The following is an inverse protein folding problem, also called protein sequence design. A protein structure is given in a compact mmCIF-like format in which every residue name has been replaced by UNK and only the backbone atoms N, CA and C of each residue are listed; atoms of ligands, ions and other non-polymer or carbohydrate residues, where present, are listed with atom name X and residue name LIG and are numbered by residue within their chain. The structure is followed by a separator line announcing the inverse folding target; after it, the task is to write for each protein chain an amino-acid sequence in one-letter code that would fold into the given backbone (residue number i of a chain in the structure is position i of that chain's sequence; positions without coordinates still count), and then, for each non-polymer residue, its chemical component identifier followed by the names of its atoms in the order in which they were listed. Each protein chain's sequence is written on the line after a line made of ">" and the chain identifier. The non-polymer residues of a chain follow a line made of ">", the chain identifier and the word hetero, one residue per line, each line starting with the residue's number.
data_IF_434212309638
#
_entry.id   IF_434212309638
#
_cell.length_a   1.000
_cell.length_b   1.000
_cell.length_c   1.000
_cell.angle_alpha   90.00
_cell.angle_beta   90.00
_cell.angle_gamma   90.00
#
_symmetry.space_group_name_H-M   'P 1'
#
loop_
_entity.id
_entity.type
_entity.pdbx_description
1 polymer ?
#
# COMPACT_ATOMS: atom_id res chain seq x y z
N UNK A 1 -9.55 35.36 21.83
CA UNK A 1 -10.13 34.56 20.69
C UNK A 1 -9.83 33.31 20.04
N UNK A 2 -8.70 33.59 19.82
CA UNK A 2 -7.26 31.92 19.02
C UNK A 2 -7.39 31.13 20.12
N UNK A 3 -7.08 31.28 21.44
CA UNK A 3 -7.05 30.24 22.95
C UNK A 3 -8.14 29.05 23.08
N UNK A 4 -9.76 30.33 22.81
CA UNK A 4 -10.70 30.03 23.19
C UNK A 4 -11.14 28.73 21.88
N UNK A 5 -10.98 28.96 20.63
CA UNK A 5 -10.91 28.41 19.44
C UNK A 5 -10.07 26.86 19.34
N UNK A 6 -8.84 27.30 19.75
CA UNK A 6 -7.98 25.88 20.16
C UNK A 6 -8.15 25.09 21.52
N UNK A 7 -9.19 25.22 22.29
CA UNK A 7 -8.99 24.79 23.41
C UNK A 7 -10.96 23.84 23.23
N UNK A 8 -11.69 24.39 21.96
CA UNK A 8 -13.08 23.59 21.68
C UNK A 8 -12.12 23.02 20.54
N UNK A 9 -11.28 23.04 19.14
CA UNK A 9 -10.96 22.36 18.71
C UNK A 9 -10.19 20.87 19.16
N UNK A 10 -9.47 21.37 20.36
CA UNK A 10 -8.92 20.31 20.70
C UNK A 10 -10.10 19.45 21.52
N UNK A 11 -10.76 19.90 22.29
CA UNK A 11 -11.90 18.83 22.79
C UNK A 11 -12.68 18.26 22.33
N UNK A 12 -12.92 19.18 20.48
CA UNK A 12 -13.45 17.98 19.91
C UNK A 12 -12.92 16.73 19.22
N UNK A 13 -11.58 17.09 19.06
CA UNK A 13 -10.54 16.05 19.17
C UNK A 13 -10.42 15.06 19.78
N UNK A 14 -10.72 14.90 21.11
CA UNK A 14 -10.67 13.97 22.27
C UNK A 14 -11.88 13.43 22.40
N UNK A 15 -12.80 14.18 22.06
CA UNK A 15 -14.01 13.55 22.23
C UNK A 15 -14.47 12.69 20.92
N UNK A 16 -13.81 12.92 19.49
CA UNK A 16 -13.78 11.91 18.25
C UNK A 16 -12.66 10.92 18.91
N UNK A 17 -11.71 10.82 19.17
CA UNK A 17 -10.68 9.67 19.70
C UNK A 17 -11.30 8.69 20.39
N UNK A 18 -11.90 8.98 21.31
CA UNK A 18 -12.81 8.48 22.28
C UNK A 18 -14.08 7.62 21.93
N UNK A 19 -14.89 8.44 20.92
CA UNK A 19 -15.75 7.72 20.14
C UNK A 19 -15.29 6.89 19.47
N UNK A 20 -14.26 7.05 18.62
CA UNK A 20 -13.13 5.89 17.75
C UNK A 20 -12.34 4.63 18.82
N UNK A 21 -12.52 4.89 19.58
CA UNK A 21 -12.19 3.93 20.81
C UNK A 21 -13.29 2.90 21.76
N UNK A 22 -14.57 3.47 21.51
CA UNK A 22 -15.25 2.83 21.51
C UNK A 22 -16.34 1.92 20.75
N UNK A 23 -16.19 2.67 19.52
CA UNK A 23 -16.72 2.09 18.32
C UNK A 23 -15.79 0.48 17.63
N UNK A 24 -14.20 0.90 17.95
CA UNK A 24 -13.58 -0.29 17.96
C UNK A 24 -14.29 -1.10 18.75
N UNK A 25 -13.89 -1.20 20.52
CA UNK A 25 -14.31 -1.86 21.03
C UNK A 25 -15.02 -2.64 20.87
N UNK A 26 -16.19 -2.06 20.11
CA UNK A 26 -17.88 -2.92 20.16
C UNK A 26 -17.78 -3.86 19.15
N UNK A 27 -17.08 -3.51 17.79
CA UNK A 27 -16.89 -4.48 16.49
C UNK A 27 -15.81 -5.55 17.04
N UNK A 28 -14.72 -5.21 18.08
CA UNK A 28 -14.36 -6.48 18.91
C UNK A 28 -14.92 -7.57 19.61
N UNK A 29 -15.59 -7.03 20.28
CA UNK A 29 -16.63 -7.89 21.11
C UNK A 29 -17.85 -8.09 20.49
N UNK A 30 -18.56 -8.15 18.74
CA UNK A 30 -19.31 -8.46 18.20
C UNK A 30 -19.51 -9.53 17.73
N UNK A 31 -20.61 -10.37 18.42
CA UNK A 31 -20.85 -11.81 18.27
C UNK A 31 -22.73 -11.72 16.63
N UNK A 32 -22.69 -12.56 16.32
CA UNK A 32 -21.35 -13.14 15.41
C UNK A 32 -19.94 -12.67 14.90
N UNK A 33 -19.58 -13.29 14.66
CA UNK A 33 -18.07 -12.76 13.95
C UNK A 33 -18.13 -12.89 12.45
N UNK A 34 -18.73 -13.03 11.74
CA UNK A 34 -18.87 -13.28 10.50
C UNK A 34 -19.37 -11.74 10.04
N UNK A 35 -20.19 -11.32 10.52
CA UNK A 35 -21.16 -9.89 10.08
C UNK A 35 -19.57 -8.47 10.01
N UNK A 36 -18.97 -8.76 10.90
CA UNK A 36 -17.32 -7.77 10.93
C UNK A 36 -16.57 -8.66 10.60
N UNK A 37 -16.68 -9.38 9.87
CA UNK A 37 -15.00 -9.99 9.46
C UNK A 37 -13.82 -9.46 8.54
N UNK A 38 -15.17 -8.54 7.55
CA UNK A 38 -13.72 -7.93 6.78
C UNK A 38 -13.38 -6.44 7.79
N UNK A 39 -14.09 -6.17 8.51
CA UNK A 39 -13.56 -4.82 9.75
C UNK A 39 -12.31 -5.01 10.63
N UNK A 40 -12.66 -6.38 10.90
CA UNK A 40 -11.70 -6.84 11.76
C UNK A 40 -10.35 -7.42 11.15
N UNK A 41 -10.67 -8.12 10.08
CA UNK A 41 -9.15 -8.48 9.21
C UNK A 41 -8.42 -7.67 8.00
N UNK A 42 -9.04 -6.38 7.94
CA UNK A 42 -8.97 -5.72 6.56
C UNK A 42 -7.29 -5.18 6.21
N UNK A 43 -6.60 -4.76 7.93
CA UNK A 43 -5.42 -4.38 7.99
C UNK A 43 -4.55 -5.43 7.69
N UNK A 44 -4.75 -6.80 7.92
CA UNK A 44 -3.97 -8.22 7.59
C UNK A 44 -3.96 -7.86 6.02
N UNK A 45 -5.08 -8.00 5.42
CA UNK A 45 -5.31 -8.26 3.81
C UNK A 45 -4.60 -7.51 3.01
N UNK A 46 -4.79 -5.92 3.80
CA UNK A 46 -4.17 -4.95 2.65
C UNK A 46 -2.06 -5.52 2.89
N UNK A 47 -2.10 -5.42 4.35
CA UNK A 47 -0.43 -5.42 4.09
C UNK A 47 -0.03 -6.61 3.76
N UNK A 48 -0.62 -7.45 3.78
CA UNK A 48 -0.04 -9.01 3.43
C UNK A 48 -0.45 -9.27 1.39
N UNK A 49 -1.15 -8.36 0.75
CA UNK A 49 -1.35 -8.00 -0.79
C UNK A 49 -0.58 -7.16 -0.90
N UNK A 50 -0.28 -5.56 0.18
CA UNK A 50 1.09 -5.11 -0.73
C UNK A 50 2.24 -5.76 -0.50
N UNK A 51 2.78 -6.46 0.46
CA UNK A 51 4.27 -6.81 0.67
C UNK A 51 4.18 -7.96 0.17
N UNK A 52 3.03 -9.00 -0.22
CA UNK A 52 3.23 -10.10 -1.01
C UNK A 52 3.42 -9.49 -2.69
N UNK A 53 3.01 -8.18 -3.18
CA UNK A 53 2.89 -7.72 -4.48
C UNK A 53 4.52 -6.78 -4.90
N UNK A 54 4.68 -6.37 -3.32
CA UNK A 54 6.10 -5.61 -3.62
C UNK A 54 7.50 -6.46 -3.65
N UNK A 55 7.11 -7.97 -2.43
CA UNK A 55 8.10 -8.64 -2.88
C UNK A 55 8.14 -9.26 -3.80
N UNK A 56 6.86 -10.14 -4.95
CA UNK A 56 7.19 -10.60 -6.11
C UNK A 56 7.93 -9.74 -6.96
N UNK A 57 7.62 -8.26 -6.90
CA UNK A 57 8.36 -7.17 -7.96
C UNK A 57 9.69 -6.94 -7.98
N UNK A 58 9.90 -6.74 -6.46
CA UNK A 58 11.46 -6.87 -6.08
C UNK A 58 12.11 -7.94 -6.05
N UNK A 59 11.82 -9.14 -6.26
CA UNK A 59 12.03 -10.28 -6.42
C UNK A 59 12.62 -10.67 -7.65
N UNK A 60 11.70 -9.72 -8.88
CA UNK A 60 11.83 -10.11 -10.19
C UNK A 60 13.07 -9.20 -10.70
N UNK A 61 13.09 -7.64 -10.17
CA UNK A 61 13.48 -7.21 -10.68
C UNK A 61 15.35 -7.59 -10.07
N UNK A 62 15.82 -7.40 -9.06
CA UNK A 62 17.01 -7.87 -8.41
C UNK A 62 17.31 -9.20 -9.01
N UNK A 63 16.55 -10.12 -10.00
CA UNK A 63 16.96 -10.95 -10.44
C UNK A 63 17.37 -10.36 -11.67
N UNK A 64 17.20 -10.32 -12.14
CA UNK A 64 17.21 -9.18 -14.17
C UNK A 64 18.48 -8.54 -13.76
N UNK A 65 18.54 -7.84 -12.17
CA UNK A 65 20.10 -7.54 -12.43
C UNK A 65 20.71 -7.81 -11.39
N UNK A 66 20.87 -9.00 -11.44
CA UNK A 66 22.04 -10.35 -10.94
C UNK A 66 22.35 -9.79 -9.42
N UNK A 67 21.39 -9.08 -8.49
CA UNK A 67 21.77 -8.77 -7.34
C UNK A 67 22.29 -10.10 -6.33
N UNK A 68 21.78 -11.04 -6.61
CA UNK A 68 22.02 -12.51 -5.62
C UNK A 68 21.54 -12.50 -3.89
N UNK A 69 22.50 -12.14 -3.33
CA UNK A 69 22.12 -12.22 -1.92
C UNK A 69 22.76 -10.49 -1.41
N UNK A 70 23.50 -9.69 -2.38
CA UNK A 70 23.57 -8.41 -2.03
C UNK A 70 22.61 -7.49 -1.84
N UNK A 71 22.51 -6.17 -0.99
CA UNK A 71 21.32 -5.22 -0.78
C UNK A 71 19.92 -6.23 -0.31
N UNK A 72 20.20 -7.28 0.01
CA UNK A 72 18.52 -7.86 0.30
C UNK A 72 17.32 -6.66 0.77
N UNK A 73 18.29 -6.50 2.32
CA UNK A 73 17.64 -5.48 3.25
C UNK A 73 17.34 -4.35 2.98
N UNK A 74 18.14 -3.65 1.93
CA UNK A 74 18.61 -2.47 1.59
C UNK A 74 17.37 -2.34 0.62
N UNK A 75 16.95 -3.18 -0.25
CA UNK A 75 15.78 -2.93 -1.55
C UNK A 75 14.79 -3.77 -0.86
N UNK A 76 14.38 -4.52 -0.01
CA UNK A 76 13.07 -5.54 0.77
C UNK A 76 12.58 -4.17 1.69
N UNK A 77 13.13 -3.48 2.60
CA UNK A 77 12.83 -2.51 3.25
C UNK A 77 11.94 -1.16 2.30
N UNK A 78 12.54 -0.65 1.45
CA UNK A 78 11.54 0.24 0.66
C UNK A 78 10.79 0.25 -0.20
N UNK A 79 10.49 -1.42 -0.68
CA UNK A 79 9.76 -1.69 -1.65
C UNK A 79 8.64 -2.89 -1.17
N UNK A 80 8.97 -2.90 0.06
CA UNK A 80 7.63 -4.27 0.71
C UNK A 80 7.57 -3.79 2.00
N UNK A 81 8.24 -3.82 2.65
CA UNK A 81 7.61 -2.95 3.98
C UNK A 81 7.16 -1.46 4.31
N UNK A 82 8.08 -0.71 3.41
CA UNK A 82 7.62 0.87 3.50
C UNK A 82 6.11 1.09 3.16
N UNK A 83 5.76 0.75 1.92
CA UNK A 83 4.40 0.40 1.40
C UNK A 83 3.31 -0.16 2.31
N UNK A 84 3.54 -1.44 2.61
CA UNK A 84 2.85 -2.19 3.65
C UNK A 84 2.29 -0.97 4.89
N UNK A 85 3.37 -0.58 5.45
CA UNK A 85 3.45 0.52 6.40
C UNK A 85 2.55 1.91 6.33
N UNK A 86 2.91 2.23 4.61
CA UNK A 86 2.26 3.38 4.72
C UNK A 86 0.36 3.41 4.04
N UNK A 87 0.59 2.72 3.65
CA UNK A 87 -0.94 1.66 3.30
C UNK A 87 -1.52 1.60 4.57
N UNK A 88 -1.15 1.11 5.25
CA UNK A 88 -1.86 0.69 6.65
C UNK A 88 -2.65 1.69 7.42
N UNK A 89 -1.03 3.00 7.44
CA UNK A 89 -1.16 4.17 8.41
C UNK A 89 -2.77 5.24 7.27
N UNK A 90 -2.34 4.93 6.20
CA UNK A 90 -3.03 5.62 5.03
C UNK A 90 -4.42 5.57 5.06
N UNK A 91 -4.62 3.95 5.33
CA UNK A 91 -6.13 3.27 5.11
C UNK A 91 -6.79 3.48 6.45
N UNK A 92 -5.84 3.53 7.47
CA UNK A 92 -6.39 3.48 8.58
C UNK A 92 -6.91 5.13 9.11
N UNK A 93 -6.15 6.45 8.54
CA UNK A 93 -6.62 7.56 9.29
C UNK A 93 -7.96 8.26 7.78
N UNK A 94 -7.67 7.71 6.31
CA UNK A 94 -8.51 8.37 5.44
C UNK A 94 -10.11 7.34 5.54
N UNK A 95 -9.86 6.20 5.34
CA UNK A 95 -10.77 4.85 5.41
C UNK A 95 -11.51 4.23 6.60
N UNK A 96 -10.78 4.07 7.32
CA UNK A 96 -11.28 3.64 8.92
C UNK A 96 -11.66 3.99 9.47
N UNK A 97 -11.41 5.39 9.91
CA UNK A 97 -11.68 6.14 11.00
C UNK A 97 -13.42 7.05 10.52
N UNK A 98 -13.29 7.64 9.03
CA UNK A 98 -14.58 8.00 8.56
C UNK A 98 -15.34 7.17 8.54
N UNK A 99 -15.07 6.01 8.14
CA UNK A 99 -16.06 4.60 8.24
C UNK A 99 -16.87 4.34 9.76
N UNK A 100 -15.76 4.42 10.60
CA UNK A 100 -16.00 3.31 11.98
C UNK A 100 -17.35 4.75 12.82
N UNK A 101 -16.56 6.13 12.48
CA UNK A 101 -17.28 7.42 13.10
C UNK A 101 -18.70 7.93 11.74
N UNK A 102 -18.77 6.99 11.10
CA UNK A 102 -19.44 7.47 10.00
C UNK A 102 -20.18 8.83 9.66
N UNK A 103 -18.36 9.77 9.41
CA UNK A 103 -18.46 10.84 8.82
C UNK A 103 -18.10 11.48 7.87
N UNK A 104 -18.71 9.93 6.88
CA UNK A 104 -18.28 10.27 5.14
C UNK A 104 -19.59 11.07 4.76
N UNK A 105 -19.41 11.69 3.58
CA UNK A 105 -21.07 12.23 3.10
C UNK A 105 -21.62 11.33 2.10
N UNK A 106 -20.34 10.64 1.21
CA UNK A 106 -20.43 9.34 -0.03
C UNK A 106 -19.92 7.99 0.17
N UNK A 107 -20.42 6.98 0.23
CA UNK A 107 -20.10 6.11 0.44
C UNK A 107 -19.15 5.23 -0.76
N UNK A 108 -19.51 5.77 -1.97
CA UNK A 108 -18.87 5.46 -3.06
C UNK A 108 -17.71 5.94 -3.28
N UNK A 109 -17.53 7.37 -2.86
CA UNK A 109 -16.17 8.08 -2.59
C UNK A 109 -15.71 7.42 -1.42
N UNK A 110 -15.94 6.89 -0.22
CA UNK A 110 -15.03 6.12 0.57
C UNK A 110 -14.38 4.87 0.04
N UNK A 111 -15.20 4.41 -0.47
CA UNK A 111 -14.55 2.97 -1.27
C UNK A 111 -13.48 3.10 -2.43
N UNK A 112 -13.85 4.26 -2.88
CA UNK A 112 -12.78 4.51 -4.36
C UNK A 112 -11.33 4.82 -3.59
N UNK A 113 -11.36 5.73 -2.78
CA UNK A 113 -10.33 6.02 -1.78
C UNK A 113 -9.41 4.76 -1.33
N UNK A 114 -10.16 3.97 -0.52
CA UNK A 114 -9.47 2.91 -0.21
C UNK A 114 -9.16 2.07 -0.91
N UNK A 115 -9.83 1.78 -2.32
CA UNK A 115 -8.84 1.55 -3.32
C UNK A 115 -7.80 2.05 -3.77
N UNK A 116 -8.11 3.43 -3.83
CA UNK A 116 -6.73 3.96 -5.05
C UNK A 116 -5.31 3.78 -3.77
N UNK A 117 -5.77 3.63 -2.33
CA UNK A 117 -4.88 3.67 -1.29
C UNK A 117 -4.34 2.46 -1.98
N UNK A 118 -4.89 1.57 -1.83
CA UNK A 118 -4.97 -0.26 -1.84
C UNK A 118 -3.92 -0.01 -3.05
N UNK A 119 -4.42 0.10 -4.26
CA UNK A 119 -3.72 -0.16 -5.53
C UNK A 119 -2.54 0.98 -5.75
N UNK A 120 -2.17 2.13 -5.34
CA UNK A 120 -0.85 2.83 -5.18
C UNK A 120 0.19 2.50 -4.14
N UNK A 121 -0.06 1.58 -3.12
CA UNK A 121 0.83 1.24 -1.78
C UNK A 121 0.95 -0.13 -2.62
N UNK A 122 0.42 -0.71 -2.71
CA UNK A 122 0.28 -2.48 -2.97
C UNK A 122 0.69 -2.59 -4.82
N UNK A 123 0.73 -1.66 -5.83
CA UNK A 123 0.95 -1.74 -6.85
C UNK A 123 1.70 -0.94 -7.58
N UNK A 124 1.35 0.22 -7.50
CA UNK A 124 1.84 1.30 -7.98
C UNK A 124 3.58 1.79 -7.35
N UNK A 125 3.82 1.89 -6.46
CA UNK A 125 4.87 2.16 -5.43
C UNK A 125 5.49 1.42 -5.51
N UNK A 126 5.57 -0.48 -5.55
CA UNK A 126 6.48 -1.15 -6.28
C UNK A 126 7.12 -1.35 -7.12
N UNK A 127 6.06 -1.06 -8.22
CA UNK A 127 6.21 -0.81 -9.61
C UNK A 127 7.47 -0.11 -9.85
N UNK A 128 7.14 1.40 -9.51
CA UNK A 128 8.22 2.44 -9.27
C UNK A 128 9.44 2.27 -8.49
N UNK A 129 9.55 1.61 -7.10
CA UNK A 129 10.23 1.77 -6.49
C UNK A 129 11.41 1.01 -6.83
N UNK A 130 10.73 -0.73 -6.92
CA UNK A 130 11.37 -1.80 -7.41
C UNK A 130 12.69 -1.84 -8.49
N UNK A 131 12.35 -1.44 -9.58
CA UNK A 131 13.23 -1.19 -10.69
C UNK A 131 14.59 0.09 -10.21
N UNK A 132 13.87 1.58 -9.59
CA UNK A 132 15.14 2.00 -8.90
C UNK A 132 15.48 1.75 -8.24
N UNK A 133 15.47 1.32 -7.04
CA UNK A 133 16.18 0.40 -6.20
C UNK A 133 17.52 -0.57 -6.86
N UNK A 134 16.65 -1.47 -7.51
CA UNK A 134 17.54 -2.73 -8.24
C UNK A 134 18.67 -1.68 -9.05
N UNK A 135 18.43 -1.09 -9.51
CA UNK A 135 19.22 -0.12 -10.74
C UNK A 135 20.35 0.41 -9.81
N UNK A 136 19.95 0.93 -8.52
CA UNK A 136 20.79 2.30 -7.90
C UNK A 136 21.73 0.82 -7.11
N UNK A 137 21.41 0.36 -6.78
CA UNK A 137 22.40 -1.06 -6.13
C UNK A 137 23.31 -1.86 -7.53
N UNK A 138 22.26 -1.95 -8.50
CA UNK A 138 23.11 -2.62 -9.70
C UNK A 138 24.72 -1.47 -10.08
N UNK A 139 24.26 -0.12 -9.99
CA UNK A 139 25.62 0.86 -10.22
C UNK A 139 26.39 0.85 -9.42
N UNK A 140 25.68 0.38 -8.12
CA UNK A 140 26.97 0.80 -6.99
C UNK A 140 27.51 -0.67 -6.84
N UNK A 141 27.42 -1.94 -7.03
CA UNK A 141 27.92 -3.07 -7.16
C UNK A 141 28.64 -3.39 -8.13
N UNK A 142 28.79 -2.89 -9.70
CA UNK A 142 29.07 -3.47 -10.35
C UNK A 142 28.54 -4.69 -11.01
N UNK A 143 27.03 -5.00 -10.85
CA UNK A 143 26.44 -6.38 -10.92
C UNK A 143 25.90 -5.92 -11.79
N UNK A 144 25.76 -5.19 -13.02
CA UNK A 144 25.11 -5.49 -14.32
C UNK A 144 25.52 -3.46 -15.38
N UNK A 145 25.49 -4.03 -16.06
CA UNK A 145 26.34 -2.36 -16.83
C UNK A 145 24.86 -1.35 -17.37
N UNK A 146 24.42 -0.62 -16.57
CA UNK A 146 23.55 0.73 -16.73
C UNK A 146 23.87 1.36 -17.68
N UNK A 147 23.56 1.86 -18.31
CA UNK A 147 23.68 3.49 -18.89
C UNK A 147 23.58 4.29 -18.07
N UNK A 148 24.20 5.57 -18.51
CA UNK A 148 24.96 6.54 -18.32
C UNK A 148 23.85 7.06 -17.88
N UNK A 149 23.42 8.27 -16.76
CA UNK A 149 22.92 8.78 -16.11
C UNK A 149 22.44 10.48 -16.98
N UNK A 150 23.05 10.54 -17.84
CA UNK A 150 23.27 11.61 -18.98
C UNK A 150 22.34 11.27 -19.74
N UNK A 151 22.10 9.68 -20.35
CA UNK A 151 20.78 9.37 -21.11
C UNK A 151 19.85 9.01 -20.76
N UNK A 152 18.96 9.72 -20.48
CA UNK A 152 17.47 9.46 -19.94
C UNK A 152 16.67 8.18 -20.55
N UNK A 153 17.01 8.81 -21.95
CA UNK A 153 16.01 7.50 -22.89
C UNK A 153 17.03 6.10 -23.61
N UNK A 154 17.73 6.21 -22.95
CA UNK A 154 18.23 4.71 -22.82
C UNK A 154 18.18 4.24 -21.13
N UNK A 155 17.97 4.46 -20.68
CA UNK A 155 17.45 4.16 -18.88
C UNK A 155 15.75 3.74 -18.86
N UNK A 156 14.78 4.70 -20.02
CA UNK A 156 13.77 3.91 -19.76
C UNK A 156 13.73 2.97 -20.73
N UNK A 157 14.34 3.01 -21.84
CA UNK A 157 14.93 1.83 -22.94
C UNK A 157 14.46 0.24 -22.21
N UNK A 158 15.84 0.39 -21.54
CA UNK A 158 16.34 -0.83 -20.84
C UNK A 158 14.89 -1.08 -19.73
N UNK A 159 14.90 -0.34 -19.18
CA UNK A 159 13.53 -0.25 -17.96
C UNK A 159 12.47 -1.23 -18.82
N UNK A 160 11.64 -0.71 -19.56
CA UNK A 160 10.90 -0.92 -20.72
C UNK A 160 10.74 -2.69 -21.13
N UNK A 161 12.38 -2.74 -21.57
CA UNK A 161 12.57 -4.19 -22.10
C UNK A 161 13.17 -5.33 -20.81
N UNK A 162 13.41 -4.81 -19.93
CA UNK A 162 13.29 -5.77 -18.13
C UNK A 162 11.70 -5.85 -18.43
N UNK A 163 10.91 -4.93 -17.94
CA UNK A 163 9.60 -4.61 -17.95
C UNK A 163 8.84 -5.66 -18.55
N UNK A 164 8.87 -5.74 -20.06
CA UNK A 164 8.10 -6.63 -21.17
C UNK A 164 7.69 -7.76 -20.70
N UNK A 165 9.04 -8.90 -20.69
CA UNK A 165 8.64 -10.27 -20.06
C UNK A 165 7.49 -10.35 -18.87
N UNK A 166 7.83 -9.50 -18.09
CA UNK A 166 6.71 -9.78 -16.84
C UNK A 166 5.45 -9.41 -16.84
N UNK A 167 5.05 -8.10 -17.74
CA UNK A 167 3.76 -7.33 -17.77
C UNK A 167 2.68 -8.19 -17.56
N UNK A 168 2.63 -9.74 -18.62
CA UNK A 168 1.32 -10.68 -18.26
C UNK A 168 1.39 -11.02 -16.89
N UNK A 169 2.58 -11.13 -16.07
CA UNK A 169 1.88 -11.30 -14.58
C UNK A 169 1.57 -10.49 -14.00
N UNK A 170 2.30 -8.71 -14.19
CA UNK A 170 1.99 -7.66 -13.89
C UNK A 170 0.59 -7.11 -13.65
N UNK A 171 0.32 -7.77 -15.15
CA UNK A 171 -1.38 -8.00 -15.17
C UNK A 171 -2.38 -8.63 -14.10
N UNK A 172 -2.14 -9.89 -14.08
CA UNK A 172 -2.46 -10.95 -13.15
C UNK A 172 -2.77 -10.24 -11.71
N UNK A 173 -1.42 -9.37 -11.18
CA UNK A 173 -1.07 -9.36 -9.92
C UNK A 173 -1.88 -8.02 -9.98
N UNK A 174 -1.87 -7.22 -10.84
CA UNK A 174 -3.19 -5.95 -10.22
C UNK A 174 -4.40 -6.11 -10.81
N UNK A 175 -4.84 -7.30 -11.33
CA UNK A 175 -5.85 -7.91 -11.51
C UNK A 175 -6.26 -8.68 -10.06
N UNK A 176 -5.74 -9.29 -9.59
CA UNK A 176 -5.70 -9.91 -7.90
C UNK A 176 -6.05 -8.71 -7.11
N UNK A 177 -5.12 -7.78 -6.91
CA UNK A 177 -4.98 -6.98 -6.29
C UNK A 177 -6.69 -6.27 -6.32
N UNK A 178 -6.96 -5.17 -7.18
CA UNK A 178 -8.64 -5.33 -7.82
C UNK A 178 -9.55 -6.26 -7.33
N UNK A 179 -9.46 -7.89 -7.56
CA UNK A 179 -10.77 -8.41 -7.30
C UNK A 179 -10.88 -8.64 -6.03
N UNK A 180 -9.11 -8.68 -4.93
CA UNK A 180 -9.52 -8.44 -3.49
C UNK A 180 -10.12 -7.40 -2.78
N UNK A 181 -10.00 -6.51 -3.25
CA UNK A 181 -10.73 -5.01 -3.03
C UNK A 181 -12.05 -4.86 -3.23
N UNK A 182 -12.45 -5.65 -4.43
CA UNK A 182 -13.83 -5.62 -4.64
C UNK A 182 -14.53 -6.63 -3.49
N UNK A 183 -14.01 -7.87 -3.53
CA UNK A 183 -14.25 -8.67 -2.56
C UNK A 183 -14.20 -8.39 -1.19
N UNK A 184 -13.93 -7.62 -0.74
CA UNK A 184 -13.93 -7.12 0.59
C UNK A 184 -14.82 -5.78 0.84
N UNK A 185 -15.06 -5.58 -0.39
CA UNK A 185 -16.47 -4.38 -0.32
C UNK A 185 -17.59 -4.94 -0.67
N UNK A 186 -17.85 -5.99 -1.56
CA UNK A 186 -19.22 -6.59 -1.66
C UNK A 186 -19.82 -7.36 -0.99
N UNK A 187 -19.21 -7.52 0.56
CA UNK A 187 -19.88 -8.36 1.66
C UNK A 187 -20.59 -7.48 1.87
N UNK A 188 -21.89 -7.88 1.97
CA UNK A 188 -23.51 -7.15 1.94
C UNK A 188 -23.14 -6.74 3.73
N UNK A 189 -22.95 -5.27 4.62
CA UNK A 189 -23.84 -4.93 5.01
C UNK A 189 -24.95 -4.86 5.47
#
# INVERSE_FOLDING_TARGET
>A
MSRLSSIEAEARRGAEVDAFHESITLIHEWKPTSDVFALKNYMFALSALSSGSGAYINSYYRKVVKLRNQAFISTLLPVVILPSVVASLLHHHFVQRPLVLQTFQCPVCLELRGGAVQFFAGFVYPMVLGPLAAFQFATRLYTYALPSVSEPKAWIKEFFKMTRPVLPKLYVLAGLQVTVILALVDEPV
#
